data_IF_392632040959
#
_entry.id   IF_392632040959
#
_cell.length_a   1.000
_cell.length_b   1.000
_cell.length_c   1.000
_cell.angle_alpha   90.00
_cell.angle_beta   90.00
_cell.angle_gamma   90.00
#
_symmetry.space_group_name_H-M   'P 1'
#
loop_
_entity.id
_entity.type
_entity.pdbx_description
1 polymer ?
#
# COMPACT_ATOMS: atom_id res chain seq x y z
N UNK A 1 -9.71 25.79 12.12
CA UNK A 1 -9.57 25.22 12.79
C UNK A 1 -9.89 24.48 13.16
N UNK A 2 -10.61 24.58 14.40
CA UNK A 2 -11.14 24.01 15.33
C UNK A 2 -12.78 23.30 14.93
N UNK A 3 -13.47 23.55 14.28
CA UNK A 3 -14.36 23.21 13.76
C UNK A 3 -14.14 21.42 13.00
N UNK A 4 -13.54 21.76 12.50
CA UNK A 4 -13.16 20.92 11.46
C UNK A 4 -12.40 19.33 12.21
N UNK A 5 -11.39 19.97 13.28
CA UNK A 5 -11.32 18.66 14.58
C UNK A 5 -12.27 18.31 14.66
N UNK A 6 -13.39 18.96 15.35
CA UNK A 6 -14.75 18.85 16.08
C UNK A 6 -15.20 17.63 15.27
N UNK A 7 -15.57 18.23 13.87
CA UNK A 7 -16.03 17.60 12.63
C UNK A 7 -15.66 15.95 12.45
N UNK A 8 -14.26 16.12 12.71
CA UNK A 8 -13.31 14.89 12.67
C UNK A 8 -14.01 14.11 13.90
N UNK A 9 -13.86 14.29 15.31
CA UNK A 9 -13.77 13.58 16.62
C UNK A 9 -15.32 13.35 16.13
N UNK A 10 -16.52 13.37 15.55
CA UNK A 10 -17.79 13.32 15.85
C UNK A 10 -18.19 12.32 14.92
N UNK A 11 -17.62 12.12 13.62
CA UNK A 11 -17.84 11.55 12.67
C UNK A 11 -16.89 10.41 12.90
N UNK A 12 -15.63 10.23 13.64
CA UNK A 12 -15.26 9.29 14.43
C UNK A 12 -15.83 8.60 15.40
N UNK A 13 -16.76 8.87 16.22
CA UNK A 13 -17.10 8.40 17.03
C UNK A 13 -18.60 7.67 16.54
N UNK A 14 -19.37 8.50 15.67
CA UNK A 14 -20.57 8.23 14.93
C UNK A 14 -19.96 6.84 13.86
N UNK A 15 -18.70 7.00 13.41
CA UNK A 15 -18.37 5.70 12.40
C UNK A 15 -17.79 4.23 13.37
N UNK A 16 -17.53 4.52 14.53
CA UNK A 16 -17.16 4.01 15.54
C UNK A 16 -18.26 2.84 15.89
N UNK A 17 -19.45 3.88 16.16
CA UNK A 17 -20.59 3.29 16.83
C UNK A 17 -21.48 1.97 15.81
N UNK A 18 -21.72 2.83 14.54
CA UNK A 18 -22.27 1.90 13.33
C UNK A 18 -21.29 0.95 13.14
N UNK A 19 -20.40 0.88 13.10
CA UNK A 19 -19.27 -0.70 12.98
C UNK A 19 -19.39 -1.71 14.50
N UNK A 20 -19.55 -1.09 15.88
CA UNK A 20 -20.20 -1.74 16.87
C UNK A 20 -20.79 -2.53 16.96
N UNK A 21 -21.95 -1.29 16.21
CA UNK A 21 -23.75 -2.14 16.09
C UNK A 21 -24.09 -3.09 15.14
N UNK A 22 -23.09 -3.34 13.58
CA UNK A 22 -23.21 -3.73 12.88
C UNK A 22 -22.65 -5.12 13.29
N UNK A 23 -21.18 -5.19 13.72
CA UNK A 23 -20.43 -5.90 13.45
C UNK A 23 -20.60 -6.99 14.89
N UNK A 24 -21.26 -6.23 16.01
CA UNK A 24 -21.39 -7.24 17.26
C UNK A 24 -20.28 -7.09 17.64
N UNK A 25 -19.53 -5.84 17.89
CA UNK A 25 -17.98 -6.49 18.36
C UNK A 25 -17.85 -5.82 19.68
N UNK A 26 -17.56 -5.76 20.77
CA UNK A 26 -17.12 -5.43 22.34
C UNK A 26 -16.87 -3.58 21.82
N UNK A 27 -17.42 -2.68 22.59
CA UNK A 27 -17.23 -1.19 22.06
C UNK A 27 -15.30 -1.76 23.03
N UNK A 28 -15.55 -2.22 24.30
CA UNK A 28 -14.07 -1.61 25.15
C UNK A 28 -12.86 -2.65 24.73
N UNK A 29 -13.19 -3.71 24.06
CA UNK A 29 -12.05 -4.10 22.97
C UNK A 29 -11.64 -3.09 22.14
N UNK A 30 -12.45 -2.35 20.99
CA UNK A 30 -12.36 -1.85 20.04
C UNK A 30 -11.48 -0.47 20.20
N UNK A 31 -11.98 -0.18 21.41
CA UNK A 31 -11.36 1.50 21.91
C UNK A 31 -10.38 0.87 22.50
N UNK A 32 -9.54 0.20 23.00
CA UNK A 32 -8.54 -0.83 23.75
C UNK A 32 -7.38 -1.03 22.29
N UNK A 33 -7.66 -1.29 21.36
CA UNK A 33 -7.29 -1.73 19.72
C UNK A 33 -7.06 -0.18 19.54
N UNK A 34 -7.74 0.82 19.12
CA UNK A 34 -7.38 1.89 19.05
C UNK A 34 -6.14 2.56 19.46
N UNK A 35 -6.22 2.76 20.88
CA UNK A 35 -5.76 2.93 21.87
C UNK A 35 -3.90 2.44 21.65
N UNK A 36 -4.38 1.10 21.60
CA UNK A 36 -3.19 0.72 21.58
C UNK A 36 -2.32 0.98 19.92
N UNK A 37 -3.06 1.10 18.89
CA UNK A 37 -2.41 1.48 17.68
C UNK A 37 -1.72 2.80 17.61
N UNK A 38 -2.47 3.65 18.12
CA UNK A 38 -2.16 5.53 18.61
C UNK A 38 -0.87 5.07 19.62
N UNK A 39 -0.69 4.37 20.81
CA UNK A 39 0.58 3.90 21.32
C UNK A 39 1.63 3.52 20.69
N UNK A 40 1.86 2.45 19.53
CA UNK A 40 2.64 1.71 18.69
C UNK A 40 2.76 2.70 17.73
N UNK A 41 2.19 3.74 17.31
CA UNK A 41 2.83 4.64 16.20
C UNK A 41 3.49 5.74 16.80
N UNK A 42 3.31 5.95 18.51
CA UNK A 42 4.21 6.96 19.08
C UNK A 42 5.00 6.53 19.61
N UNK A 43 5.52 5.42 19.91
CA UNK A 43 6.45 4.43 20.87
C UNK A 43 6.98 3.33 19.72
N UNK A 44 8.78 4.12 18.95
CA UNK A 44 9.44 3.18 18.96
C UNK A 44 10.28 3.08 19.90
N UNK A 45 10.12 1.68 21.17
CA UNK A 45 11.20 0.85 21.76
C UNK A 45 10.72 -0.37 21.92
N UNK A 46 11.47 -1.32 21.21
CA UNK A 46 11.49 -3.22 21.35
C UNK A 46 10.51 -3.09 22.71
N UNK A 47 9.71 -4.40 22.68
CA UNK A 47 9.66 -5.02 24.00
C UNK A 47 9.40 -6.88 23.19
N UNK A 48 9.93 -7.54 24.29
CA UNK A 48 10.72 -8.79 24.22
C UNK A 48 8.83 -9.84 24.34
N UNK A 49 8.35 -10.73 23.42
CA UNK A 49 7.41 -11.50 23.73
C UNK A 49 6.59 -12.07 25.20
N UNK A 50 5.63 -12.41 25.78
CA UNK A 50 4.76 -13.24 24.57
C UNK A 50 2.74 -12.63 25.10
N UNK A 51 1.95 -13.22 23.86
CA UNK A 51 0.36 -13.07 24.07
C UNK A 51 0.09 -11.75 23.04
N UNK A 52 0.83 -12.32 21.79
CA UNK A 52 0.03 -11.37 20.56
C UNK A 52 -1.33 -12.09 20.30
N UNK A 53 -2.63 -11.55 20.30
CA UNK A 53 -3.73 -11.62 19.82
C UNK A 53 -3.82 -12.46 18.47
N UNK A 54 -4.55 -13.30 18.16
CA UNK A 54 -4.78 -14.20 16.83
C UNK A 54 -5.16 -13.60 15.78
N UNK A 55 -5.02 -12.04 15.34
CA UNK A 55 -5.63 -11.30 15.09
C UNK A 55 -4.06 -10.91 13.98
N UNK A 56 -3.14 -10.67 14.54
CA UNK A 56 -1.80 -10.92 14.04
C UNK A 56 -1.09 -11.50 13.26
N UNK A 57 -1.51 -12.73 14.21
CA UNK A 57 -1.33 -14.08 14.10
C UNK A 57 -2.02 -14.13 12.46
N UNK A 58 -3.10 -13.86 12.45
CA UNK A 58 -3.31 -14.45 11.53
C UNK A 58 -3.21 -13.70 9.63
N UNK A 59 -2.90 -11.91 9.98
CA UNK A 59 -2.28 -11.45 9.33
C UNK A 59 -0.77 -11.75 8.95
N UNK A 60 -0.40 -11.92 9.63
CA UNK A 60 1.11 -12.61 9.06
C UNK A 60 0.87 -13.63 8.37
N UNK A 61 0.13 -14.69 8.96
CA UNK A 61 -0.23 -16.45 7.92
C UNK A 61 -0.68 -15.66 6.44
N UNK A 62 -1.46 -14.63 6.03
CA UNK A 62 -1.85 -14.05 4.94
C UNK A 62 -0.61 -13.30 4.54
N UNK A 63 -0.21 -12.72 4.99
CA UNK A 63 0.99 -12.61 4.06
C UNK A 63 2.05 -12.97 3.59
N UNK A 64 2.69 -14.41 4.54
CA UNK A 64 3.00 -15.76 4.16
C UNK A 64 2.15 -16.40 3.10
N UNK A 65 1.37 -16.74 3.04
CA UNK A 65 0.72 -17.21 2.19
C UNK A 65 0.68 -16.05 0.48
N UNK A 66 0.85 -14.86 0.48
CA UNK A 66 0.72 -14.04 -0.43
C UNK A 66 1.83 -13.92 -0.94
N UNK A 67 3.06 -14.05 0.25
CA UNK A 67 4.33 -13.79 -0.29
C UNK A 67 5.18 -15.59 -1.34
N UNK A 68 3.93 -16.57 -0.55
CA UNK A 68 4.68 -17.73 -1.36
C UNK A 68 3.80 -18.38 -2.49
N UNK A 69 2.91 -17.49 -2.74
CA UNK A 69 1.81 -17.33 -4.03
C UNK A 69 2.51 -16.29 -4.92
N UNK A 70 3.17 -15.50 -4.42
CA UNK A 70 4.03 -14.88 -5.73
C UNK A 70 5.07 -15.31 -6.18
N UNK A 71 5.74 -15.98 -5.09
CA UNK A 71 7.43 -16.51 -5.06
C UNK A 71 6.98 -17.94 -6.30
N UNK A 72 5.88 -18.72 -5.97
CA UNK A 72 5.53 -19.60 -7.23
C UNK A 72 5.33 -19.23 -8.46
N UNK A 73 4.42 -18.06 -8.48
CA UNK A 73 3.46 -17.36 -9.95
C UNK A 73 5.76 -17.41 -10.84
N UNK A 74 6.67 -16.46 -9.67
CA UNK A 74 7.36 -15.84 -10.51
C UNK A 74 8.47 -17.23 -11.11
N UNK A 75 8.87 -18.31 -9.62
CA UNK A 75 9.51 -19.52 -10.31
C UNK A 75 8.75 -19.98 -11.86
N UNK A 76 7.10 -20.07 -12.13
CA UNK A 76 6.78 -20.86 -13.41
C UNK A 76 6.42 -19.26 -14.10
N UNK A 77 7.37 -18.49 -14.13
CA UNK A 77 7.15 -17.71 -14.98
C UNK A 77 5.82 -16.11 -15.64
N UNK A 78 4.94 -16.72 -14.64
CA UNK A 78 3.45 -16.57 -14.73
C UNK A 78 2.99 -14.97 -13.77
N UNK A 79 4.08 -15.03 -13.01
CA UNK A 79 3.96 -13.31 -12.91
C UNK A 79 4.65 -12.79 -13.52
N UNK A 80 3.84 -11.83 -14.42
CA UNK A 80 3.59 -10.78 -15.26
C UNK A 80 3.15 -9.56 -15.12
N UNK A 81 3.44 -8.41 -15.18
CA UNK A 81 2.37 -6.88 -15.71
C UNK A 81 0.91 -7.30 -15.80
N UNK A 82 1.02 -8.09 -16.41
CA UNK A 82 -0.87 -8.31 -16.93
C UNK A 82 -1.52 -9.21 -15.64
N UNK A 83 -0.41 -9.67 -14.90
CA UNK A 83 -1.01 -10.41 -12.80
C UNK A 83 -1.19 -9.22 -12.42
N UNK A 84 -0.53 -7.92 -11.88
CA UNK A 84 -0.32 -7.23 -11.71
C UNK A 84 -1.91 -6.06 -11.76
N UNK A 85 -2.24 -5.74 -12.88
CA UNK A 85 -3.47 -5.10 -13.27
C UNK A 85 -4.95 -6.10 -13.05
N UNK A 86 -4.54 -7.52 -12.88
CA UNK A 86 -5.34 -8.63 -12.31
C UNK A 86 -6.30 -8.37 -10.92
N UNK A 87 -4.79 -8.16 -10.54
CA UNK A 87 -4.89 -7.82 -8.84
C UNK A 87 -5.04 -6.86 -8.41
N UNK A 88 -5.14 -5.88 -9.22
CA UNK A 88 -5.97 -4.47 -8.81
C UNK A 88 -7.08 -4.65 -8.75
N UNK A 89 -7.50 -5.51 -10.08
CA UNK A 89 -9.41 -5.39 -10.72
C UNK A 89 -9.93 -6.21 -9.52
N UNK A 90 -9.56 -7.12 -9.36
CA UNK A 90 -9.88 -8.06 -8.02
C UNK A 90 -9.77 -7.49 -6.42
N UNK A 91 -9.65 -6.20 -6.43
CA UNK A 91 -9.39 -5.28 -5.49
C UNK A 91 -8.09 -5.90 -4.24
N UNK A 92 -7.35 -6.89 -4.64
CA UNK A 92 -5.93 -7.59 -4.00
C UNK A 92 -5.15 -6.00 -3.68
N UNK A 93 -5.08 -5.45 -3.59
CA UNK A 93 -3.58 -4.10 -3.17
C UNK A 93 -2.35 -4.76 -2.59
N UNK A 94 -2.65 -5.95 -1.63
CA UNK A 94 -1.11 -6.53 -1.02
C UNK A 94 -0.36 -7.22 -1.94
N UNK A 95 -1.40 -7.99 -2.66
CA UNK A 95 -0.88 -8.79 -4.41
C UNK A 95 -0.52 -7.82 -5.26
N UNK A 96 -0.67 -7.13 -5.46
CA UNK A 96 0.06 -6.00 -5.92
C UNK A 96 1.04 -5.27 -6.17
N UNK A 97 1.22 -4.97 -4.86
CA UNK A 97 2.46 -4.40 -4.41
C UNK A 97 3.89 -5.34 -4.08
N UNK A 98 3.32 -7.13 -3.38
CA UNK A 98 4.09 -7.94 -3.20
C UNK A 98 4.33 -8.34 -4.77
N UNK A 99 3.57 -8.08 -5.37
CA UNK A 99 4.00 -8.87 -7.28
C UNK A 99 5.24 -7.49 -8.11
N UNK A 100 4.87 -6.61 -7.51
CA UNK A 100 5.47 -5.57 -8.00
C UNK A 100 6.94 -5.29 -7.55
N UNK A 101 7.19 -5.99 -6.03
CA UNK A 101 8.42 -6.06 -5.42
C UNK A 101 9.32 -7.04 -5.98
N UNK A 102 8.51 -8.25 -6.19
CA UNK A 102 8.89 -9.29 -6.80
C UNK A 102 9.49 -9.16 -7.99
N UNK A 103 8.86 -8.77 -8.96
CA UNK A 103 9.00 -8.50 -10.72
C UNK A 103 10.05 -7.35 -10.43
N UNK A 104 10.21 -5.97 -9.40
CA UNK A 104 11.31 -4.87 -9.64
C UNK A 104 12.30 -5.46 -9.00
N UNK A 105 12.31 -6.90 -8.12
CA UNK A 105 13.47 -6.90 -7.18
C UNK A 105 13.57 -5.73 -6.27
N UNK A 106 12.73 -5.29 -5.80
CA UNK A 106 12.23 -4.22 -5.10
C UNK A 106 12.43 -4.43 -3.52
N UNK A 107 12.75 -3.69 -2.33
CA UNK A 107 11.89 -4.06 -1.41
C UNK A 107 10.71 -3.79 -0.85
N UNK A 108 9.62 -4.75 -0.33
CA UNK A 108 8.59 -4.51 -0.33
C UNK A 108 8.15 -3.54 0.40
N UNK A 109 8.52 -2.81 1.50
CA UNK A 109 8.47 -1.65 2.39
C UNK A 109 8.76 -0.77 1.71
N UNK A 110 9.79 -0.44 0.48
CA UNK A 110 9.56 0.74 -0.56
C UNK A 110 8.41 1.08 -1.13
N UNK A 111 8.30 -0.18 -1.86
CA UNK A 111 6.79 -0.29 -2.45
C UNK A 111 5.59 0.49 -1.64
N UNK A 112 5.46 -0.65 -0.74
CA UNK A 112 4.06 0.02 0.42
C UNK A 112 4.00 1.49 0.63
N UNK A 113 5.54 2.44 0.76
CA UNK A 113 5.95 3.38 1.54
C UNK A 113 5.55 4.16 0.24
N UNK A 114 5.79 4.17 -1.43
CA UNK A 114 5.47 4.90 -2.25
C UNK A 114 4.00 4.74 -2.84
N UNK A 115 3.77 3.84 -2.51
CA UNK A 115 1.93 3.73 -2.77
C UNK A 115 1.23 4.48 -1.88
N UNK A 116 1.46 4.76 -0.81
CA UNK A 116 1.12 5.45 0.42
C UNK A 116 1.56 6.76 0.78
N UNK A 117 2.36 7.14 -0.48
CA UNK A 117 3.05 8.28 -0.01
C UNK A 117 2.07 9.47 -1.11
N UNK A 118 2.34 10.81 -1.10
CA UNK A 118 1.66 11.97 -1.65
C UNK A 118 2.49 12.15 -3.38
N UNK A 119 3.27 11.14 -3.84
CA UNK A 119 4.35 11.04 -5.11
C UNK A 119 3.79 10.06 -5.98
N UNK A 120 2.96 10.42 -6.58
CA UNK A 120 2.76 9.17 -8.25
C UNK A 120 3.57 8.97 -8.65
N UNK A 121 4.84 9.79 -9.12
CA UNK A 121 6.01 9.51 -9.36
C UNK A 121 6.89 8.20 -9.20
N UNK A 122 6.62 8.17 -7.64
CA UNK A 122 7.37 6.72 -7.16
C UNK A 122 6.92 5.44 -7.81
N UNK A 123 5.55 5.59 -7.16
CA UNK A 123 4.74 4.17 -8.24
C UNK A 123 4.52 4.08 -9.45
N UNK A 124 4.66 5.70 -10.79
CA UNK A 124 5.11 5.51 -12.29
C UNK A 124 6.55 4.65 -11.93
N UNK A 125 7.30 5.16 -11.39
CA UNK A 125 8.82 4.56 -11.47
C UNK A 125 8.92 2.99 -11.29
N UNK A 126 8.50 2.84 -10.19
CA UNK A 126 8.45 1.32 -9.97
C UNK A 126 7.86 -0.01 -10.83
N UNK A 127 6.78 0.76 -11.65
CA UNK A 127 5.71 0.37 -12.67
C UNK A 127 6.65 0.39 -14.25
N UNK A 128 7.00 1.54 -14.36
CA UNK A 128 8.12 1.34 -15.39
C UNK A 128 9.40 0.11 -15.21
N UNK A 129 9.85 0.27 -14.09
CA UNK A 129 11.08 -0.37 -13.96
C UNK A 129 10.83 -2.16 -14.28
N UNK A 130 9.40 -2.26 -13.92
CA UNK A 130 9.01 -3.45 -14.13
C UNK A 130 8.47 -3.93 -15.64
N UNK A 131 8.10 -2.67 -16.85
CA UNK A 131 7.87 -2.87 -18.05
C UNK A 131 5.98 -2.44 -18.35
N UNK A 132 5.98 -2.15 -16.97
CA UNK A 132 4.47 -1.59 -17.46
C UNK A 132 4.11 -0.38 -18.33
N UNK A 133 3.72 -0.36 -19.41
CA UNK A 133 3.82 0.45 -20.24
C UNK A 133 3.05 1.91 -19.89
N UNK A 134 3.35 3.12 -20.36
CA UNK A 134 3.15 4.77 -19.92
C UNK A 134 1.62 4.76 -19.93
N UNK A 135 1.07 4.13 -21.09
CA UNK A 135 -0.62 4.05 -21.28
C UNK A 135 -1.20 3.24 -20.32
N UNK A 136 -0.81 2.41 -19.64
CA UNK A 136 -1.54 1.37 -18.73
C UNK A 136 -1.27 2.20 -17.06
N UNK A 137 -0.39 2.89 -16.98
CA UNK A 137 0.05 3.55 -15.84
C UNK A 137 -1.23 4.56 -15.50
N UNK A 138 -2.08 5.39 -16.23
CA UNK A 138 -3.24 5.83 -15.46
C UNK A 138 -4.19 4.89 -15.10
N UNK A 139 -4.80 4.26 -15.44
CA UNK A 139 -5.73 2.77 -15.13
C UNK A 139 -4.99 2.39 -13.94
N UNK A 140 -3.86 1.84 -13.62
CA UNK A 140 -3.13 1.22 -12.61
C UNK A 140 -2.94 2.37 -10.77
N UNK A 141 -3.15 3.89 -11.71
CA UNK A 141 -2.84 4.89 -10.50
C UNK A 141 -4.40 4.91 -10.09
N UNK A 142 -5.29 4.96 -11.13
CA UNK A 142 -6.78 5.21 -10.32
C UNK A 142 -7.01 3.95 -9.69
N UNK A 143 -6.97 2.81 -10.00
CA UNK A 143 -7.40 1.56 -9.17
C UNK A 143 -6.67 1.26 -8.01
N UNK A 144 -5.41 1.59 -7.83
CA UNK A 144 -4.84 1.69 -6.70
C UNK A 144 -5.45 3.10 -5.51
N UNK A 145 -5.49 4.41 -6.46
CA UNK A 145 -6.00 5.80 -5.52
C UNK A 145 -7.76 4.53 -4.68
N UNK A 146 -8.51 4.06 -5.53
CA UNK A 146 -9.43 3.78 -4.99
C UNK A 146 -9.39 2.54 -4.32
N UNK A 147 -8.01 1.85 -4.43
CA UNK A 147 -7.86 0.95 -3.01
C UNK A 147 -7.24 1.18 -1.65
N UNK A 148 -6.90 2.64 -2.31
CA UNK A 148 -6.07 2.88 -0.78
C UNK A 148 -6.15 4.56 -0.58
N UNK A 149 -7.94 4.46 -0.56
CA UNK A 149 -7.94 5.66 0.04
C UNK A 149 -7.25 6.77 -0.41
N UNK A 150 -7.24 6.93 -1.81
CA UNK A 150 -6.92 8.43 -2.69
C UNK A 150 -5.41 8.54 -2.64
N UNK A 151 -4.71 7.32 -2.17
CA UNK A 151 -3.31 7.44 -2.45
C UNK A 151 -2.53 6.42 -3.44
N UNK A 152 -1.19 6.75 -4.02
CA UNK A 152 -0.50 7.88 -3.70
C UNK A 152 -1.36 9.33 -4.32
N UNK A 153 -1.19 10.34 -3.25
CA UNK A 153 -1.59 11.59 -3.98
C UNK A 153 -0.98 12.39 -4.60
N UNK A 154 -0.90 13.93 -4.33
CA UNK A 154 -0.37 14.76 -5.53
C UNK A 154 -0.92 15.33 -6.57
N UNK A 155 -1.91 15.23 -6.42
CA UNK A 155 -3.05 16.34 -7.53
C UNK A 155 -2.65 15.91 -9.10
N UNK A 156 -3.36 17.02 -9.90
CA UNK A 156 -2.64 17.09 -10.96
C UNK A 156 -1.42 17.46 -11.25
N UNK A 157 -0.33 18.02 -10.57
CA UNK A 157 1.10 18.03 -10.30
C UNK A 157 1.34 17.05 -10.37
N UNK A 158 1.10 15.96 -9.18
CA UNK A 158 1.53 15.20 -9.40
C UNK A 158 1.46 13.87 -10.45
N UNK A 159 0.08 14.12 -11.07
CA UNK A 159 -0.13 13.41 -12.13
C UNK A 159 0.75 13.70 -13.28
N UNK A 160 1.26 14.83 -13.43
CA UNK A 160 1.81 15.23 -14.78
C UNK A 160 3.73 14.51 -14.38
N UNK A 161 3.74 14.83 -13.45
CA UNK A 161 5.38 14.27 -12.51
C UNK A 161 5.52 12.90 -13.13
N UNK A 162 4.27 11.73 -12.62
CA UNK A 162 4.08 10.47 -12.94
C UNK A 162 4.16 10.30 -14.30
N UNK A 163 3.69 10.89 -15.42
CA UNK A 163 3.65 10.76 -16.50
C UNK A 163 5.20 10.47 -16.77
N UNK A 164 6.02 11.88 -16.34
CA UNK A 164 7.42 12.37 -16.65
C UNK A 164 8.36 11.21 -16.59
N UNK A 165 7.79 10.22 -15.49
CA UNK A 165 8.71 8.95 -14.90
C UNK A 165 8.86 8.12 -16.23
N UNK A 166 7.96 7.86 -17.08
CA UNK A 166 8.03 7.10 -18.51
C UNK A 166 8.89 7.82 -19.22
N UNK A 167 9.65 8.39 -19.40
CA UNK A 167 10.88 8.77 -19.90
C UNK A 167 11.45 8.28 -20.82
N UNK A 168 11.98 8.41 -22.05
CA UNK A 168 12.58 7.37 -23.27
C UNK A 168 14.35 6.77 -22.56
N UNK A 169 13.64 6.14 -21.36
CA UNK A 169 14.53 5.61 -20.74
C UNK A 169 14.31 3.78 -20.86
N UNK A 170 15.61 2.94 -21.03
CA UNK A 170 15.43 1.61 -20.66
C UNK A 170 14.76 1.43 -18.93
N UNK A 171 14.36 0.43 -18.67
CA UNK A 171 13.73 -0.04 -17.59
C UNK A 171 14.35 -0.34 -16.26
N UNK A 172 15.72 -0.17 -16.28
CA UNK A 172 17.31 -0.60 -16.11
C UNK A 172 17.43 1.49 -15.36
N UNK A 173 17.00 2.40 -15.84
CA UNK A 173 17.47 3.62 -15.38
C UNK A 173 16.17 3.66 -14.54
N UNK A 174 14.96 3.60 -14.58
CA UNK A 174 13.46 3.54 -14.20
C UNK A 174 13.62 2.85 -12.61
N UNK A 175 14.37 1.48 -12.43
CA UNK A 175 15.19 0.87 -11.51
C UNK A 175 16.12 1.98 -10.06
N UNK A 176 17.06 2.35 -10.97
CA UNK A 176 17.58 2.67 -10.54
C UNK A 176 17.31 4.26 -9.84
N UNK A 177 16.51 4.97 -10.53
CA UNK A 177 15.90 5.98 -10.01
C UNK A 177 15.00 5.60 -9.21
N UNK A 178 14.09 4.55 -8.92
CA UNK A 178 13.28 4.52 -7.96
C UNK A 178 13.78 3.98 -6.26
N UNK A 179 14.74 3.04 -7.03
CA UNK A 179 15.90 3.04 -5.47
C UNK A 179 16.40 3.75 -4.74
N UNK A 180 16.57 4.95 -5.79
CA UNK A 180 17.22 6.19 -5.07
C UNK A 180 16.30 7.11 -4.13
N UNK A 181 15.50 6.87 -4.98
CA UNK A 181 13.90 7.64 -4.49
C UNK A 181 13.50 7.36 -3.12
N UNK A 182 13.13 5.98 -3.28
CA UNK A 182 12.40 5.19 -2.37
C UNK A 182 13.28 5.30 -0.82
N UNK A 183 14.67 5.43 -1.24
CA UNK A 183 15.44 5.07 0.17
C UNK A 183 15.31 6.72 1.06
N UNK A 184 14.63 7.67 -0.20
CA UNK A 184 14.34 8.76 0.75
C UNK A 184 13.09 9.39 0.97
N UNK A 185 12.50 8.23 1.70
CA UNK A 185 10.87 8.86 1.24
C UNK A 185 10.49 8.15 2.97
#
# INVERSE_FOLDING_TARGET
DDLARELYVWVGQALRHALTARFRLDPEAMDAAIAESVREAHGGVVSEHPEQPEVWQREGEKEEMERRLLAKLDIAGQLRPGYLLRALREQKLSLFIGGLATLGRFDPEHVRRSVDSDRPELLALACAAVGIDRSVFPTILALVRDLNGGKPGGGKEGERRAGGAFGPFAPDIANAAFRQAAGKV
#
